data_IF_957250899419
#
_entry.id   IF_957250899419
#
_cell.length_a   1.000
_cell.length_b   1.000
_cell.length_c   1.000
_cell.angle_alpha   90.00
_cell.angle_beta   90.00
_cell.angle_gamma   90.00
#
_symmetry.space_group_name_H-M   'P 1'
#
loop_
_entity.id
_entity.type
_entity.pdbx_description
1 polymer ?
#
# COMPACT_ATOMS: atom_id res chain seq x y z
N UNK A 1 -8.18 31.82 -23.36
CA UNK A 1 -7.14 30.79 -23.37
C UNK A 1 -7.35 29.67 -22.27
N UNK A 2 -6.99 28.75 -22.66
CA UNK A 2 -7.52 27.21 -22.03
C UNK A 2 -5.99 27.10 -21.05
N UNK A 3 -6.64 26.59 -19.52
CA UNK A 3 -5.58 26.01 -18.98
C UNK A 3 -4.74 24.96 -19.32
N UNK A 4 -3.80 24.43 -18.65
CA UNK A 4 -3.28 23.17 -18.87
C UNK A 4 -3.87 22.34 -18.34
N UNK A 5 -4.07 20.74 -18.88
CA UNK A 5 -4.72 20.00 -18.62
C UNK A 5 -3.79 18.79 -18.98
N UNK A 6 -4.17 17.90 -18.41
CA UNK A 6 -3.15 15.92 -18.97
C UNK A 6 -4.88 15.62 -19.86
N UNK A 7 -3.54 15.32 -21.07
CA UNK A 7 -4.02 14.31 -22.00
C UNK A 7 -3.56 12.94 -21.87
N UNK A 8 -2.48 12.54 -21.57
CA UNK A 8 -2.12 11.12 -21.21
C UNK A 8 -1.57 11.20 -19.70
N UNK A 9 -1.49 9.55 -19.25
CA UNK A 9 -0.69 9.47 -18.05
C UNK A 9 -0.39 10.37 -17.27
N UNK A 10 -0.29 10.43 -15.74
CA UNK A 10 0.59 11.16 -15.20
C UNK A 10 1.87 11.36 -14.78
N UNK A 11 2.22 10.00 -15.53
CA UNK A 11 3.88 9.61 -15.69
C UNK A 11 4.48 10.26 -16.55
N UNK A 12 3.58 11.31 -17.70
CA UNK A 12 4.32 12.01 -18.55
C UNK A 12 3.96 13.81 -17.85
N UNK A 13 5.26 14.45 -18.60
CA UNK A 13 4.46 15.76 -18.18
C UNK A 13 3.51 15.95 -19.09
N UNK A 14 3.19 17.29 -18.92
CA UNK A 14 2.01 17.79 -19.84
C UNK A 14 2.58 18.17 -21.37
N UNK A 15 2.29 17.53 -22.16
CA UNK A 15 2.49 17.93 -23.77
C UNK A 15 1.95 18.95 -24.03
N UNK A 16 2.43 19.92 -25.29
CA UNK A 16 1.72 20.69 -25.90
C UNK A 16 0.62 19.75 -26.80
N UNK A 17 -0.57 20.53 -26.74
CA UNK A 17 -1.96 19.98 -27.26
C UNK A 17 -2.40 20.99 -28.33
N UNK A 18 -2.71 20.66 -29.41
CA UNK A 18 -2.92 21.38 -30.45
C UNK A 18 -4.71 21.14 -30.36
N UNK A 19 -5.64 21.86 -30.29
CA UNK A 19 -6.99 22.18 -30.29
C UNK A 19 -7.37 22.74 -31.64
N UNK A 20 -7.39 22.00 -32.35
CA UNK A 20 -8.03 22.35 -33.99
C UNK A 20 -9.77 21.81 -34.62
N UNK A 21 -9.87 22.48 -35.19
CA UNK A 21 -11.14 22.32 -35.71
C UNK A 21 -11.37 21.39 -37.26
N UNK A 22 -12.01 20.73 -37.78
CA UNK A 22 -12.46 19.81 -38.78
C UNK A 22 -11.57 20.19 -39.97
N UNK A 23 -11.84 21.24 -40.36
CA UNK A 23 -10.73 22.28 -41.55
C UNK A 23 -9.41 22.82 -41.29
N UNK A 24 -8.81 21.85 -40.37
CA UNK A 24 -7.92 22.82 -39.96
C UNK A 24 -6.39 23.11 -40.88
N UNK A 25 -5.68 23.44 -41.51
CA UNK A 25 -5.02 24.06 -42.95
C UNK A 25 -3.68 22.48 -42.65
N UNK A 26 -3.11 22.32 -41.28
CA UNK A 26 -2.26 21.21 -41.08
C UNK A 26 -2.90 19.71 -41.33
N UNK A 27 -4.01 19.61 -40.56
CA UNK A 27 -4.46 18.13 -40.63
C UNK A 27 -6.07 18.12 -40.19
N UNK A 28 -6.59 17.35 -40.77
CA UNK A 28 -8.22 17.55 -40.60
C UNK A 28 -8.68 16.84 -39.52
N UNK A 29 -9.43 16.89 -38.51
CA UNK A 29 -9.53 16.86 -37.12
C UNK A 29 -10.62 15.86 -37.17
N UNK A 30 -11.15 14.98 -37.25
CA UNK A 30 -11.69 14.48 -37.45
C UNK A 30 -12.34 13.45 -35.62
N UNK A 31 -12.13 14.29 -34.76
CA UNK A 31 -12.51 13.26 -33.43
C UNK A 31 -13.20 14.41 -32.37
N UNK A 32 -14.33 14.48 -32.05
CA UNK A 32 -14.86 14.86 -30.84
C UNK A 32 -15.21 14.81 -29.59
N UNK A 33 -15.26 15.24 -28.97
CA UNK A 33 -15.27 15.00 -27.42
C UNK A 33 -16.48 15.81 -26.75
N UNK A 34 -17.55 14.62 -26.64
CA UNK A 34 -18.38 15.03 -25.82
C UNK A 34 -19.19 14.83 -24.49
N UNK A 35 -19.71 15.71 -23.76
CA UNK A 35 -20.07 15.30 -22.46
C UNK A 35 -21.07 15.10 -22.49
N UNK A 36 -22.16 13.89 -22.08
CA UNK A 36 -23.35 13.21 -21.86
C UNK A 36 -23.67 13.25 -20.47
N UNK A 37 -24.87 13.36 -19.96
CA UNK A 37 -25.57 13.07 -19.18
C UNK A 37 -25.63 11.49 -18.98
N UNK A 38 -25.15 10.78 -17.77
CA UNK A 38 -25.21 9.51 -17.57
C UNK A 38 -26.59 8.38 -16.83
N UNK A 39 -27.34 9.47 -16.95
CA UNK A 39 -29.15 8.59 -16.71
C UNK A 39 -29.08 7.81 -18.38
N UNK A 40 -28.84 7.94 -18.98
CA UNK A 40 -29.26 6.85 -20.28
C UNK A 40 -28.36 6.88 -21.44
N UNK A 41 -26.98 6.09 -21.29
CA UNK A 41 -26.07 6.02 -22.02
C UNK A 41 -26.72 5.37 -23.25
N UNK A 42 -27.11 4.27 -23.55
CA UNK A 42 -27.16 3.19 -24.19
C UNK A 42 -28.65 4.24 -25.38
N UNK A 43 -29.34 4.63 -24.97
CA UNK A 43 -30.44 5.45 -25.58
C UNK A 43 -29.55 6.87 -26.46
N UNK A 44 -28.71 7.76 -25.39
CA UNK A 44 -27.99 8.56 -26.24
C UNK A 44 -26.83 8.26 -27.12
N UNK A 45 -26.17 7.19 -26.95
CA UNK A 45 -25.46 6.50 -27.99
C UNK A 45 -25.86 5.96 -29.35
N UNK A 46 -27.29 5.20 -29.11
CA UNK A 46 -28.27 5.34 -30.32
C UNK A 46 -28.78 6.33 -31.00
N UNK A 47 -28.72 7.64 -30.55
CA UNK A 47 -29.38 8.71 -31.52
C UNK A 47 -28.21 9.64 -31.59
N UNK A 48 -27.08 9.55 -31.14
CA UNK A 48 -25.45 9.59 -31.38
C UNK A 48 -25.33 9.42 -33.08
N UNK A 49 -25.80 7.87 -33.04
CA UNK A 49 -25.10 6.75 -33.89
C UNK A 49 -26.26 7.09 -35.09
N UNK A 50 -27.73 7.70 -35.03
CA UNK A 50 -28.27 8.11 -35.85
C UNK A 50 -28.37 9.36 -36.49
N UNK A 51 -27.51 10.26 -35.96
CA UNK A 51 -26.93 11.81 -36.00
C UNK A 51 -25.57 11.52 -36.97
N UNK A 52 -24.83 10.48 -36.74
CA UNK A 52 -23.65 9.91 -37.44
C UNK A 52 -24.11 10.02 -38.96
N UNK A 53 -24.46 8.51 -38.58
CA UNK A 53 -25.20 8.41 -40.21
C UNK A 53 -26.19 9.18 -41.17
N UNK A 54 -27.00 10.03 -40.27
CA UNK A 54 -27.54 10.72 -41.46
C UNK A 54 -26.50 12.17 -41.91
N UNK A 55 -25.29 12.51 -41.74
CA UNK A 55 -24.28 13.53 -41.60
C UNK A 55 -23.17 12.51 -42.63
N UNK A 56 -22.82 11.46 -42.49
CA UNK A 56 -21.79 10.75 -43.03
C UNK A 56 -22.22 8.83 -42.87
N UNK A 57 -22.75 8.56 -43.74
CA UNK A 57 -23.39 7.21 -44.15
C UNK A 57 -22.38 6.36 -44.25
N UNK A 58 -21.21 6.50 -44.84
CA UNK A 58 -20.17 5.91 -45.38
C UNK A 58 -18.79 5.36 -43.84
N UNK A 59 -19.09 5.93 -43.19
CA UNK A 59 -18.36 5.94 -41.58
C UNK A 59 -19.39 5.53 -40.25
N UNK A 60 -19.30 4.70 -39.55
CA UNK A 60 -19.86 4.49 -38.61
C UNK A 60 -19.26 5.07 -37.42
N UNK A 61 -19.91 5.16 -36.26
CA UNK A 61 -20.06 5.73 -35.18
C UNK A 61 -18.78 5.33 -34.33
N UNK A 62 -17.61 5.52 -34.19
CA UNK A 62 -16.60 4.81 -33.23
C UNK A 62 -16.45 6.04 -32.24
N UNK A 63 -16.57 5.33 -31.13
CA UNK A 63 -16.45 6.02 -29.71
C UNK A 63 -15.80 5.20 -28.67
N UNK A 64 -15.00 5.80 -27.75
CA UNK A 64 -14.45 5.72 -26.92
C UNK A 64 -14.30 6.35 -25.19
N UNK A 65 -15.24 5.67 -24.28
CA UNK A 65 -15.03 6.62 -23.20
C UNK A 65 -13.91 6.50 -22.58
N UNK A 66 -13.97 7.78 -21.61
CA UNK A 66 -13.03 8.54 -21.05
C UNK A 66 -12.52 7.88 -20.08
N UNK A 67 -12.96 7.37 -19.43
CA UNK A 67 -13.17 6.49 -18.17
C UNK A 67 -12.22 5.05 -18.31
N UNK A 68 -12.23 4.63 -19.45
CA UNK A 68 -12.19 3.52 -20.02
C UNK A 68 -11.28 4.01 -20.58
N UNK A 69 -10.38 4.88 -21.60
CA UNK A 69 -8.88 5.26 -21.42
C UNK A 69 -8.18 5.98 -20.28
N UNK A 70 -8.68 6.38 -19.19
CA UNK A 70 -8.07 6.70 -18.07
C UNK A 70 -7.68 5.42 -17.21
N UNK A 71 -8.50 4.19 -17.26
CA UNK A 71 -8.19 2.88 -16.98
C UNK A 71 -7.33 1.98 -18.06
N UNK A 72 -7.28 2.09 -18.71
CA UNK A 72 -5.72 1.22 -19.73
C UNK A 72 -4.34 2.34 -19.29
N UNK A 73 -4.28 3.81 -18.92
CA UNK A 73 -3.67 4.09 -18.63
C UNK A 73 -2.53 3.52 -17.26
N UNK A 74 -3.25 3.39 -16.08
CA UNK A 74 -2.83 3.26 -15.07
C UNK A 74 -3.53 1.45 -14.17
N UNK A 75 -3.63 0.28 -15.36
CA UNK A 75 -4.16 -0.54 -15.30
C UNK A 75 -3.36 -1.66 -14.55
N UNK A 76 -1.72 -1.66 -15.24
CA UNK A 76 -0.85 -2.46 -14.77
C UNK A 76 -0.21 -1.45 -13.60
N UNK A 77 -0.51 -0.52 -13.50
CA UNK A 77 -0.22 -0.02 -11.93
C UNK A 77 -0.91 -0.44 -10.84
N UNK A 78 -2.42 -0.04 -10.83
CA UNK A 78 -3.24 -1.29 -10.30
C UNK A 78 -2.92 -2.55 -10.21
N UNK A 79 -2.10 -3.58 -11.60
CA UNK A 79 -1.78 -4.93 -10.87
C UNK A 79 -0.96 -5.15 -10.58
N UNK A 80 0.49 -4.20 -10.40
CA UNK A 80 1.52 -3.76 -9.82
C UNK A 80 1.27 -3.59 -8.13
N UNK A 81 0.18 -2.77 -8.01
CA UNK A 81 0.39 -2.78 -6.42
C UNK A 81 -0.52 -3.92 -6.25
N UNK A 82 -1.65 -4.30 -6.53
CA UNK A 82 -2.30 -5.38 -5.79
C UNK A 82 -0.70 -6.87 -5.59
N UNK A 83 -0.16 -7.09 -6.46
CA UNK A 83 0.90 -7.76 -6.12
C UNK A 83 1.77 -7.64 -4.86
N UNK A 84 1.89 -6.30 -4.74
CA UNK A 84 2.99 -5.73 -3.63
C UNK A 84 2.10 -5.64 -2.51
N UNK A 85 0.85 -5.63 -2.80
CA UNK A 85 0.21 -5.75 -1.09
C UNK A 85 0.21 -6.95 -0.54
N UNK A 86 -0.45 -7.72 -2.15
CA UNK A 86 -0.45 -9.22 -1.59
C UNK A 86 0.72 -10.01 -0.48
N UNK A 87 1.85 -9.23 -1.62
CA UNK A 87 3.02 -9.91 -0.78
C UNK A 87 3.77 -9.70 0.30
N UNK A 88 3.61 -8.28 0.54
CA UNK A 88 3.64 -7.42 2.07
C UNK A 88 2.49 -8.16 2.76
N UNK A 89 1.42 -8.67 2.77
CA UNK A 89 1.30 -8.86 3.75
C UNK A 89 1.42 -10.64 3.90
N UNK A 90 1.59 -11.04 2.89
CA UNK A 90 2.38 -12.66 3.19
C UNK A 90 3.70 -12.38 4.07
N UNK A 91 4.56 -11.56 3.12
CA UNK A 91 5.93 -11.22 4.40
C UNK A 91 5.57 -10.71 5.80
N UNK A 92 4.41 -9.97 6.18
CA UNK A 92 4.13 -9.00 7.08
C UNK A 92 3.91 -10.56 8.44
N UNK A 93 2.87 -11.69 7.47
CA UNK A 93 2.62 -13.24 8.62
C UNK A 93 3.98 -13.64 8.72
N UNK A 94 4.65 -13.90 7.59
CA UNK A 94 5.84 -15.04 8.30
C UNK A 94 6.59 -13.97 9.02
N UNK A 95 6.74 -12.87 8.87
CA UNK A 95 7.63 -12.12 10.00
C UNK A 95 6.94 -12.05 11.44
N UNK A 96 5.66 -12.00 11.62
CA UNK A 96 4.46 -12.13 12.79
C UNK A 96 5.22 -13.80 13.25
N UNK A 97 5.04 -14.61 12.32
CA UNK A 97 5.57 -15.84 12.65
C UNK A 97 6.87 -16.38 13.13
N UNK A 98 7.56 -16.16 12.66
CA UNK A 98 9.05 -15.70 13.07
C UNK A 98 9.55 -14.90 14.38
N UNK A 99 8.73 -14.00 14.87
CA UNK A 99 8.76 -13.02 16.15
C UNK A 99 8.19 -14.19 16.67
N UNK A 100 7.23 -14.53 16.82
CA UNK A 100 6.24 -15.23 17.79
C UNK A 100 7.35 -16.69 17.99
N UNK A 101 8.32 -17.50 16.77
CA UNK A 101 9.15 -18.64 17.44
C UNK A 101 10.66 -17.61 18.24
N UNK A 102 10.77 -16.70 17.96
CA UNK A 102 11.98 -15.63 18.53
C UNK A 102 11.52 -15.90 20.28
N UNK A 103 10.68 -15.13 20.33
CA UNK A 103 9.72 -14.62 21.57
C UNK A 103 9.80 -15.68 22.33
N UNK A 104 9.04 -17.25 22.15
CA UNK A 104 8.77 -18.56 22.33
C UNK A 104 10.02 -19.03 23.01
N UNK A 105 11.08 -18.73 22.26
CA UNK A 105 12.49 -19.61 22.81
C UNK A 105 12.97 -18.48 23.84
N UNK A 106 13.20 -17.53 23.35
CA UNK A 106 13.76 -16.66 24.77
C UNK A 106 12.94 -16.59 25.88
N UNK A 107 11.52 -16.81 25.83
CA UNK A 107 10.77 -17.21 27.29
C UNK A 107 11.34 -18.93 27.52
N UNK A 108 11.53 -19.35 26.86
CA UNK A 108 12.15 -20.65 27.46
C UNK A 108 13.29 -21.22 27.69
N UNK A 109 14.17 -20.11 27.29
CA UNK A 109 15.59 -19.73 27.90
C UNK A 109 15.88 -19.31 29.24
N UNK A 110 14.87 -18.16 29.76
CA UNK A 110 14.64 -17.56 30.49
C UNK A 110 13.58 -18.27 31.88
N UNK A 111 12.81 -19.12 31.37
CA UNK A 111 11.99 -19.36 32.41
C UNK A 111 12.03 -19.62 33.66
N UNK A 112 13.62 -20.38 34.20
CA UNK A 112 14.04 -20.83 35.22
C UNK A 112 14.26 -18.65 36.22
N UNK A 113 14.55 -17.69 35.55
CA UNK A 113 14.87 -16.77 36.19
C UNK A 113 13.69 -16.27 36.14
N UNK A 114 12.45 -16.04 35.27
CA UNK A 114 11.14 -15.79 35.15
C UNK A 114 10.33 -16.13 36.39
N UNK A 115 11.14 -17.54 36.34
CA UNK A 115 10.16 -18.83 37.45
C UNK A 115 10.60 -18.16 39.10
N UNK A 116 11.70 -17.72 38.83
CA UNK A 116 12.10 -17.62 40.28
C UNK A 116 11.72 -16.17 40.76
N UNK A 117 11.58 -15.00 39.80
CA UNK A 117 11.44 -13.48 40.57
C UNK A 117 9.49 -13.43 40.61
N UNK A 118 9.42 -14.76 39.69
CA UNK A 118 7.91 -14.84 40.12
C UNK A 118 7.04 -15.50 41.47
N UNK A 119 8.25 -15.93 42.18
CA UNK A 119 8.04 -16.66 43.29
C UNK A 119 8.41 -15.68 44.58
N UNK A 120 9.29 -15.14 44.09
CA UNK A 120 9.91 -13.71 44.84
C UNK A 120 8.91 -12.68 44.61
N UNK A 121 7.32 -12.80 44.28
CA UNK A 121 6.75 -11.60 43.83
C UNK A 121 6.68 -11.03 43.00
N UNK A 122 7.75 -11.42 42.25
CA UNK A 122 7.26 -10.13 40.82
C UNK A 122 6.52 -10.13 40.18
N UNK A 123 5.70 -8.88 40.38
CA UNK A 123 4.26 -8.56 39.59
C UNK A 123 4.44 -8.89 37.62
N UNK A 124 3.91 -9.44 37.13
CA UNK A 124 3.51 -9.39 35.77
C UNK A 124 4.24 -9.00 34.69
N UNK A 125 4.20 -7.41 35.01
CA UNK A 125 3.91 -6.05 34.26
C UNK A 125 5.75 -5.96 34.33
N UNK A 126 6.14 -6.22 35.73
CA UNK A 126 8.35 -6.22 35.53
C UNK A 126 8.31 -7.20 35.00
N UNK A 127 8.05 -8.77 34.83
CA UNK A 127 8.29 -9.76 33.69
C UNK A 127 8.20 -9.17 32.16
N UNK A 128 7.40 -8.77 31.77
CA UNK A 128 6.81 -8.26 30.96
C UNK A 128 7.31 -6.96 30.24
N UNK A 129 7.82 -5.73 31.02
CA UNK A 129 8.98 -5.06 30.62
C UNK A 129 10.15 -5.64 30.77
N UNK A 130 11.06 -6.26 31.57
CA UNK A 130 12.38 -7.13 31.05
C UNK A 130 12.40 -7.59 29.50
N UNK A 131 11.18 -8.65 29.19
CA UNK A 131 11.27 -9.65 28.12
C UNK A 131 11.21 -8.57 26.86
N UNK A 132 10.32 -7.72 26.92
CA UNK A 132 9.63 -6.41 26.07
C UNK A 132 10.91 -5.93 25.57
N UNK A 133 12.12 -5.10 26.80
CA UNK A 133 12.86 -4.43 26.48
C UNK A 133 14.33 -5.19 24.95
N UNK A 134 14.72 -5.91 25.14
CA UNK A 134 15.23 -6.64 24.08
C UNK A 134 14.43 -6.44 22.86
N UNK A 135 13.90 -7.02 22.86
CA UNK A 135 12.70 -6.84 21.51
C UNK A 135 13.02 -5.64 21.15
N UNK A 136 12.34 -4.25 21.73
CA UNK A 136 12.41 -3.28 21.57
C UNK A 136 13.75 -2.43 20.53
N UNK A 137 14.56 -2.90 21.32
CA UNK A 137 16.41 -2.40 21.11
C UNK A 137 16.97 -3.30 19.68
N UNK A 138 15.97 -4.44 19.42
CA UNK A 138 16.25 -5.50 18.07
C UNK A 138 15.17 -4.55 16.87
N UNK A 139 13.84 -4.24 17.19
CA UNK A 139 13.13 -3.47 16.33
C UNK A 139 13.92 -1.94 16.03
N UNK A 140 14.13 -1.12 17.27
CA UNK A 140 15.07 0.09 16.56
C UNK A 140 16.16 -0.20 15.43
N UNK A 141 17.06 -1.26 16.15
CA UNK A 141 18.18 -1.50 15.31
C UNK A 141 17.72 -1.56 13.97
N UNK A 142 16.65 -2.33 13.51
CA UNK A 142 16.29 -3.10 12.43
C UNK A 142 15.11 -1.53 11.71
N UNK A 143 15.06 -0.42 12.02
CA UNK A 143 14.18 0.49 11.30
C UNK A 143 15.54 1.54 11.05
N UNK A 144 16.29 1.45 12.18
CA UNK A 144 17.36 2.40 11.27
C UNK A 144 18.04 1.80 10.56
N UNK A 145 18.10 0.90 9.99
CA UNK A 145 18.85 0.07 8.75
C UNK A 145 17.30 0.09 7.66
N UNK A 146 16.29 0.00 7.85
CA UNK A 146 14.90 -0.21 7.11
C UNK A 146 14.25 1.23 6.79
N UNK A 147 14.12 2.31 7.57
CA UNK A 147 14.51 3.71 6.34
C UNK A 147 14.75 4.13 5.34
N UNK A 148 16.55 4.12 5.42
CA UNK A 148 17.26 4.72 4.97
C UNK A 148 17.40 3.59 3.26
N UNK A 149 17.24 2.40 3.41
CA UNK A 149 16.99 1.48 2.48
C UNK A 149 15.50 1.48 1.89
N UNK A 150 14.99 1.81 2.52
CA UNK A 150 13.39 1.83 1.78
C UNK A 150 12.91 3.02 1.24
N UNK A 151 13.76 4.51 1.90
CA UNK A 151 13.96 5.72 1.04
C UNK A 151 14.49 5.47 -0.13
N UNK A 152 15.67 5.06 -0.13
CA UNK A 152 16.64 5.13 -1.24
C UNK A 152 15.78 4.07 -2.62
N UNK A 153 15.09 3.14 -2.19
CA UNK A 153 14.39 2.67 -3.65
C UNK A 153 12.86 3.28 -3.88
N UNK A 154 12.16 3.95 -3.17
CA UNK A 154 10.75 4.38 -3.27
C UNK A 154 11.38 5.99 -3.74
N UNK A 155 12.37 6.64 -3.13
CA UNK A 155 13.00 7.95 -3.91
C UNK A 155 12.98 7.31 -5.70
N UNK A 156 13.96 6.34 -5.89
CA UNK A 156 14.05 5.60 -7.15
C UNK A 156 12.72 5.13 -8.27
N UNK A 157 12.09 4.88 -7.50
CA UNK A 157 10.73 4.40 -7.98
C UNK A 157 9.86 5.71 -8.46
N UNK A 158 9.76 6.92 -7.17
CA UNK A 158 8.81 7.71 -7.89
C UNK A 158 9.49 9.00 -8.69
N UNK A 159 10.90 8.32 -8.95
CA UNK A 159 11.54 9.29 -10.01
C UNK A 159 11.31 9.40 -11.72
N UNK A 160 10.35 8.27 -11.86
CA UNK A 160 10.29 7.80 -12.76
C UNK A 160 8.33 8.32 -13.31
N UNK A 161 8.11 9.43 -12.29
CA UNK A 161 6.77 9.82 -12.38
C UNK A 161 6.78 11.28 -12.15
N UNK A 162 6.33 12.47 -13.45
CA UNK A 162 6.12 13.54 -13.71
C UNK A 162 5.78 13.93 -12.91
N UNK A 163 4.50 13.24 -11.76
CA UNK A 163 4.12 13.75 -10.80
C UNK A 163 3.79 12.99 -9.50
N UNK A 164 4.63 12.79 -8.82
CA UNK A 164 5.33 11.87 -7.97
C UNK A 164 4.90 12.61 -6.05
N UNK A 165 4.40 11.94 -4.98
CA UNK A 165 3.59 12.29 -4.00
C UNK A 165 5.72 12.59 -2.93
N UNK A 166 5.57 13.06 -2.22
CA UNK A 166 6.35 13.21 -1.01
C UNK A 166 6.39 12.27 0.03
N UNK A 167 7.50 11.34 0.16
CA UNK A 167 7.55 10.67 0.99
C UNK A 167 7.28 11.32 2.76
N UNK A 168 6.16 10.97 3.71
CA UNK A 168 6.60 11.95 4.45
C UNK A 168 6.65 10.85 5.80
N UNK A 169 7.32 11.57 6.27
CA UNK A 169 8.05 10.95 7.94
C UNK A 169 6.94 10.37 8.68
N UNK A 170 5.60 10.90 8.61
CA UNK A 170 4.66 10.10 9.37
C UNK A 170 4.28 8.95 8.68
N UNK A 171 4.71 8.04 7.34
CA UNK A 171 4.41 6.81 6.73
C UNK A 171 5.09 6.23 7.69
N UNK A 172 6.43 6.72 8.21
CA UNK A 172 7.20 5.60 8.87
C UNK A 172 7.12 5.40 10.19
N UNK A 173 6.89 6.58 10.81
CA UNK A 173 6.17 6.62 12.02
C UNK A 173 5.01 5.75 11.98
N UNK A 174 3.82 5.65 11.20
CA UNK A 174 2.93 4.44 11.64
C UNK A 174 3.50 2.96 11.27
N UNK A 175 4.25 3.08 10.67
CA UNK A 175 4.61 1.77 10.15
C UNK A 175 5.28 1.15 11.82
N UNK A 176 6.64 1.75 12.20
CA UNK A 176 6.63 1.74 13.47
C UNK A 176 6.18 1.51 14.39
N UNK A 177 4.99 2.47 14.46
CA UNK A 177 4.00 2.00 15.88
C UNK A 177 3.09 0.61 15.72
N UNK A 178 2.63 -0.04 14.38
CA UNK A 178 2.17 -1.07 14.16
C UNK A 178 3.06 -1.86 14.17
N UNK A 179 4.15 -2.46 13.94
CA UNK A 179 5.07 -3.39 14.22
C UNK A 179 5.44 -3.57 15.76
N UNK A 180 5.96 -2.43 16.26
CA UNK A 180 5.74 -2.16 18.14
C UNK A 180 4.45 -2.87 18.22
N UNK A 181 3.33 -2.17 18.10
CA UNK A 181 2.10 -2.77 18.89
C UNK A 181 2.08 -4.79 18.64
N UNK A 182 2.05 -4.66 17.31
CA UNK A 182 2.13 -6.71 17.60
C UNK A 182 3.30 -7.01 18.00
N UNK A 183 4.62 -6.65 17.79
CA UNK A 183 5.79 -6.90 18.85
C UNK A 183 5.02 -7.30 20.20
N UNK A 184 4.54 -5.88 20.88
CA UNK A 184 4.15 -6.18 22.28
C UNK A 184 3.22 -6.83 22.54
N UNK A 185 2.21 -6.87 22.18
CA UNK A 185 1.00 -7.52 22.35
C UNK A 185 1.20 -9.12 21.85
N UNK A 186 2.20 -9.39 21.14
CA UNK A 186 2.61 -11.01 20.93
C UNK A 186 3.20 -11.61 22.03
N UNK A 187 4.63 -10.72 23.07
CA UNK A 187 5.12 -10.69 24.12
C UNK A 187 4.24 -10.79 25.24
N UNK A 188 2.98 -10.31 25.43
CA UNK A 188 2.27 -9.65 26.30
C UNK A 188 1.63 -10.86 26.53
N UNK A 189 0.69 -11.82 24.94
CA UNK A 189 0.39 -13.01 25.83
C UNK A 189 0.85 -14.25 25.47
N UNK A 190 2.10 -14.37 25.43
CA UNK A 190 3.23 -15.36 25.39
C UNK A 190 3.52 -15.40 26.61
N UNK A 191 3.79 -14.01 27.50
CA UNK A 191 4.13 -14.06 28.75
C UNK A 191 3.00 -14.44 29.43
N UNK A 192 1.33 -14.30 29.12
CA UNK A 192 0.61 -14.39 30.36
C UNK A 192 0.51 -15.71 29.95
N UNK A 193 0.90 -16.75 28.78
CA UNK A 193 0.93 -18.29 28.54
C UNK A 193 1.55 -18.82 29.34
N UNK A 194 2.89 -18.26 29.43
CA UNK A 194 4.00 -18.97 30.45
C UNK A 194 3.64 -18.68 32.03
N UNK A 195 3.15 -18.04 32.99
CA UNK A 195 3.05 -17.57 33.82
C UNK A 195 2.14 -18.60 34.35
N UNK A 196 0.91 -18.51 33.71
CA UNK A 196 -0.45 -19.49 33.59
C UNK A 196 0.04 -21.06 33.98
N UNK A 197 1.07 -21.80 32.86
CA UNK A 197 1.16 -22.88 33.49
C UNK A 197 1.96 -23.10 34.48
N UNK A 198 1.54 -23.93 35.30
CA UNK A 198 1.71 -23.64 37.04
C UNK A 198 3.30 -23.90 37.30
N UNK A 199 4.12 -23.18 37.23
CA UNK A 199 5.70 -22.82 38.19
C UNK A 199 6.05 -24.10 38.95
N UNK A 200 5.41 -24.79 39.95
CA UNK A 200 5.53 -26.09 40.38
C UNK A 200 5.79 -27.51 39.63
N UNK A 201 5.23 -27.63 38.34
CA UNK A 201 5.57 -28.80 37.51
C UNK A 201 6.98 -28.22 36.72
N UNK A 202 7.01 -27.07 36.27
CA UNK A 202 8.51 -26.95 35.74
C UNK A 202 9.72 -27.24 36.27
N UNK A 203 10.03 -27.64 37.84
CA UNK A 203 10.61 -27.68 38.29
C UNK A 203 10.94 -29.35 38.76
N UNK A 204 10.84 -30.11 38.97
CA UNK A 204 10.67 -31.65 38.66
C UNK A 204 10.97 -32.32 37.37
N UNK A 205 11.89 -31.70 36.68
CA UNK A 205 12.57 -32.24 35.29
C UNK A 205 13.29 -31.51 35.45
#
# INVERSE_FOLDING_TARGET
>A
LVKDFNVESLHKTISPVVIGFRQNPVTSIDYFICRIKSDDIPQTLAHMEEVQTSLDPETPLEYHFLDQQIERFYREDVRVSRIFLTAAILTLFIACMGLFGLITFTIGQRLKEVGIRKILGATENQLWFLLSRDIIILIIIAFFIAIPVSWFFMKKWLDDFAFSISINAFTYLTAVLVVLFIALTTVHLQLRKAIKTNPANTLHN
#
